data_IF_511253111395
#
_entry.id   IF_511253111395
#
_cell.length_a   1.000
_cell.length_b   1.000
_cell.length_c   1.000
_cell.angle_alpha   90.00
_cell.angle_beta   90.00
_cell.angle_gamma   90.00
#
_symmetry.space_group_name_H-M   'P 1'
#
loop_
_entity.id
_entity.type
_entity.pdbx_description
1 polymer ?
#
# COMPACT_ATOMS: atom_id res chain seq x y z
N UNK A 1 -23.66 -17.40 -14.78
CA UNK A 1 -24.66 -17.90 -13.50
C UNK A 1 -24.70 -17.05 -12.89
N UNK A 2 -25.47 -16.81 -12.57
CA UNK A 2 -26.24 -15.39 -11.41
C UNK A 2 -26.11 -15.41 -10.31
N UNK A 3 -25.03 -14.43 -9.52
CA UNK A 3 -25.31 -14.29 -8.67
C UNK A 3 -26.33 -14.36 -7.46
N UNK A 4 -26.45 -15.20 -6.42
CA UNK A 4 -28.35 -15.30 -5.57
C UNK A 4 -27.67 -13.63 -5.09
N UNK A 5 -28.79 -13.48 -4.15
CA UNK A 5 -29.35 -11.98 -3.89
C UNK A 5 -28.36 -11.58 -3.00
N UNK A 6 -27.36 -12.34 -1.73
CA UNK A 6 -26.45 -12.40 -1.23
C UNK A 6 -25.19 -11.74 -2.12
N UNK A 7 -24.73 -12.26 -2.95
CA UNK A 7 -23.87 -11.73 -3.72
C UNK A 7 -23.98 -10.32 -4.33
N UNK A 8 -24.73 -10.59 -4.88
CA UNK A 8 -25.14 -8.89 -5.22
C UNK A 8 -25.43 -7.51 -4.08
N UNK A 9 -25.94 -7.73 -3.45
CA UNK A 9 -25.23 -7.40 -1.91
C UNK A 9 -23.80 -6.37 -1.33
N UNK A 10 -23.33 -8.16 -1.79
CA UNK A 10 -21.81 -7.86 -1.46
C UNK A 10 -20.69 -7.20 -2.27
N UNK A 11 -21.29 -7.84 -3.62
CA UNK A 11 -20.46 -6.81 -4.95
C UNK A 11 -20.82 -5.22 -4.41
N UNK A 12 -21.88 -4.64 -4.58
CA UNK A 12 -22.29 -3.26 -4.05
C UNK A 12 -21.45 -2.95 -2.95
N UNK A 13 -21.27 -3.46 -1.80
CA UNK A 13 -20.77 -3.10 -0.90
C UNK A 13 -19.37 -2.91 -0.82
N UNK A 14 -18.83 -4.06 -1.27
CA UNK A 14 -17.12 -3.94 -2.05
C UNK A 14 -16.92 -2.56 -2.65
N UNK A 15 -17.74 -2.49 -3.49
CA UNK A 15 -17.55 -0.81 -4.98
C UNK A 15 -17.69 -0.07 -3.79
N UNK A 16 -18.42 -0.18 -2.83
CA UNK A 16 -18.80 1.11 -1.80
C UNK A 16 -17.97 2.02 -0.91
N UNK A 17 -17.31 0.71 -0.37
CA UNK A 17 -16.07 0.54 0.39
C UNK A 17 -14.95 1.31 0.34
N UNK A 18 -14.74 0.18 -0.81
CA UNK A 18 -13.31 0.51 -1.60
C UNK A 18 -13.50 1.94 -2.29
N UNK A 19 -14.58 2.80 -2.44
CA UNK A 19 -14.85 3.98 -3.06
C UNK A 19 -14.69 4.87 -1.90
N UNK A 20 -14.66 4.54 -1.14
CA UNK A 20 -14.37 5.59 0.08
C UNK A 20 -13.18 5.96 0.64
N UNK A 21 -12.48 4.42 0.98
CA UNK A 21 -11.16 4.33 0.68
C UNK A 21 -9.92 4.39 -0.58
N UNK A 22 -10.86 4.96 -1.50
CA UNK A 22 -10.10 4.92 -2.58
C UNK A 22 -9.78 7.26 -2.68
N UNK A 23 -11.12 7.46 -2.22
CA UNK A 23 -11.15 9.26 -1.88
C UNK A 23 -10.42 9.11 -1.14
N UNK A 24 -10.04 8.59 0.82
CA UNK A 24 -9.72 8.68 1.76
C UNK A 24 -8.02 8.92 1.32
N UNK A 25 -7.27 7.80 0.23
CA UNK A 25 -6.38 7.72 0.01
C UNK A 25 -5.93 8.96 -0.82
N UNK A 26 -6.30 8.83 -1.80
CA UNK A 26 -6.13 10.51 -2.67
C UNK A 26 -6.11 11.81 -1.47
N UNK A 27 -7.12 11.46 -0.03
CA UNK A 27 -6.53 12.70 0.58
C UNK A 27 -5.61 12.97 1.00
N UNK A 28 -5.46 11.53 1.70
CA UNK A 28 -3.74 11.53 2.57
C UNK A 28 -2.48 11.87 1.74
N UNK A 29 -2.54 11.23 0.23
CA UNK A 29 -1.62 11.43 -0.87
C UNK A 29 -1.58 12.93 -1.06
N UNK A 30 -2.79 13.75 -1.40
CA UNK A 30 -2.84 15.20 -1.38
C UNK A 30 -2.12 16.47 -0.20
N UNK A 31 -2.47 15.54 1.05
CA UNK A 31 -2.03 16.38 2.80
C UNK A 31 -0.80 16.13 2.69
N UNK A 32 0.11 14.96 1.99
CA UNK A 32 1.39 14.40 2.17
C UNK A 32 2.00 15.21 1.92
N UNK A 33 1.68 15.37 0.00
CA UNK A 33 2.00 16.06 -0.87
C UNK A 33 2.32 17.96 -0.22
N UNK A 34 1.11 18.21 0.21
CA UNK A 34 1.19 19.42 0.56
C UNK A 34 2.24 19.84 1.55
N UNK A 35 2.49 19.24 2.64
CA UNK A 35 2.94 18.88 3.86
C UNK A 35 4.54 18.50 3.03
N UNK A 36 5.10 18.29 1.90
CA UNK A 36 6.18 18.02 2.02
C UNK A 36 6.73 18.87 1.51
N UNK A 37 6.11 19.84 0.10
CA UNK A 37 6.28 21.07 -0.31
C UNK A 37 6.46 22.34 0.75
N UNK A 38 5.75 22.33 1.40
CA UNK A 38 5.48 23.31 2.54
C UNK A 38 6.65 23.05 3.46
N UNK A 39 7.18 22.20 3.59
CA UNK A 39 8.31 21.51 4.28
C UNK A 39 9.55 21.88 3.37
N UNK A 40 9.80 21.69 2.86
CA UNK A 40 10.74 21.68 1.31
C UNK A 40 10.95 23.76 1.45
N UNK A 41 9.63 24.12 1.21
CA UNK A 41 9.85 25.80 1.02
C UNK A 41 10.33 26.06 2.82
N UNK A 42 9.67 25.43 3.77
CA UNK A 42 10.74 25.93 4.88
C UNK A 42 12.18 25.79 5.44
N UNK A 43 12.44 24.82 4.63
CA UNK A 43 14.00 24.14 5.21
C UNK A 43 14.59 25.25 4.08
N UNK A 44 14.46 25.67 3.19
CA UNK A 44 15.13 26.88 2.82
C UNK A 44 15.32 28.16 3.41
N UNK A 45 14.07 28.82 4.36
CA UNK A 45 13.95 29.66 4.66
C UNK A 45 14.62 29.75 6.32
N UNK A 46 15.06 29.03 6.60
CA UNK A 46 15.74 28.98 8.26
C UNK A 46 14.95 28.84 9.61
N UNK A 47 13.43 28.56 9.33
CA UNK A 47 12.69 28.69 10.25
C UNK A 47 12.54 27.39 10.90
N UNK A 48 13.06 26.11 10.65
CA UNK A 48 13.05 24.63 10.91
C UNK A 48 13.99 24.52 12.17
N UNK A 49 15.16 25.13 11.63
CA UNK A 49 16.23 25.55 13.15
C UNK A 49 15.40 26.06 13.93
N UNK A 50 14.58 26.26 14.12
CA UNK A 50 13.90 27.32 15.24
C UNK A 50 13.36 26.07 16.30
N UNK A 51 12.21 25.69 15.30
CA UNK A 51 11.70 24.08 15.55
C UNK A 51 11.98 23.25 16.47
N UNK A 52 13.94 23.01 16.31
CA UNK A 52 13.94 21.87 16.52
C UNK A 52 14.48 22.24 18.15
N UNK A 53 14.18 23.40 18.57
CA UNK A 53 14.70 23.91 20.03
C UNK A 53 13.87 23.41 20.54
N UNK A 54 12.67 23.77 19.92
CA UNK A 54 11.44 23.43 20.37
C UNK A 54 11.00 21.99 21.64
N UNK A 55 11.87 21.68 22.47
CA UNK A 55 11.53 20.14 23.06
C UNK A 55 10.31 19.65 24.22
N UNK A 56 9.04 19.34 23.80
CA UNK A 56 8.25 18.96 24.75
C UNK A 56 8.40 17.49 25.11
N UNK A 57 8.87 17.18 25.90
CA UNK A 57 8.50 15.65 26.48
C UNK A 57 9.72 15.22 25.90
N UNK A 58 10.88 15.63 25.61
CA UNK A 58 11.84 14.44 24.60
C UNK A 58 11.75 14.64 23.07
N UNK A 59 10.50 14.85 22.41
CA UNK A 59 9.68 14.69 21.03
C UNK A 59 10.28 16.24 20.39
N UNK A 60 11.25 15.57 19.32
CA UNK A 60 11.87 16.89 18.60
C UNK A 60 10.78 17.03 17.65
N UNK A 61 10.01 18.17 17.54
CA UNK A 61 9.65 18.58 16.35
C UNK A 61 10.67 18.70 15.07
N UNK A 62 11.48 18.63 14.65
CA UNK A 62 11.52 18.87 13.60
C UNK A 62 11.72 17.31 12.68
N UNK A 63 12.28 16.82 13.49
CA UNK A 63 12.58 15.42 13.20
C UNK A 63 10.71 14.51 12.40
N UNK A 64 9.76 15.59 13.51
CA UNK A 64 8.26 15.08 12.90
C UNK A 64 7.98 15.43 11.41
N UNK A 65 8.07 16.91 11.66
CA UNK A 65 8.35 17.95 10.56
C UNK A 65 8.64 16.92 9.17
N UNK A 66 9.52 16.16 9.04
CA UNK A 66 9.70 15.82 8.32
C UNK A 66 10.17 14.47 7.67
N UNK A 67 9.57 13.39 8.39
CA UNK A 67 8.88 12.28 8.96
C UNK A 67 7.59 12.14 8.28
N UNK A 68 6.84 12.94 9.09
CA UNK A 68 5.24 12.92 8.84
C UNK A 68 4.49 12.91 7.44
N UNK A 69 5.13 13.65 6.75
CA UNK A 69 4.70 14.51 5.08
C UNK A 69 4.97 12.59 4.22
N UNK A 70 6.03 11.98 4.61
CA UNK A 70 6.74 10.83 4.18
C UNK A 70 5.31 9.60 4.60
N UNK A 71 5.22 9.33 5.81
CA UNK A 71 4.22 8.64 6.26
C UNK A 71 2.97 9.06 5.95
N UNK A 72 2.27 10.37 5.28
CA UNK A 72 1.10 10.12 4.39
C UNK A 72 0.63 9.79 3.16
N UNK A 73 1.98 10.10 2.73
CA UNK A 73 2.62 9.52 1.49
C UNK A 73 2.53 8.59 0.74
N UNK A 74 3.02 7.81 1.79
CA UNK A 74 3.34 6.36 1.59
C UNK A 74 1.92 5.51 1.78
N UNK A 75 1.26 6.04 3.33
CA UNK A 75 0.11 5.41 4.01
C UNK A 75 -1.00 5.03 2.72
N UNK A 76 -0.94 6.71 2.12
CA UNK A 76 -2.13 7.01 1.02
C UNK A 76 -1.97 6.35 -0.20
N UNK A 77 -0.77 6.21 -0.98
CA UNK A 77 0.08 5.27 -1.80
C UNK A 77 -0.80 4.07 -1.77
N UNK A 78 -0.52 3.21 -0.77
CA UNK A 78 -0.72 1.94 -0.05
C UNK A 78 -2.42 1.80 -0.01
N UNK A 79 -2.89 2.60 0.57
CA UNK A 79 -4.56 2.80 0.58
C UNK A 79 -4.95 2.11 -0.72
N UNK A 80 -4.59 3.31 -1.64
CA UNK A 80 -4.80 3.57 -3.41
C UNK A 80 -4.85 2.50 -3.93
N UNK A 81 -3.37 1.43 -3.47
CA UNK A 81 -3.44 0.54 -4.48
C UNK A 81 -4.45 -0.58 -4.12
N UNK A 82 -4.41 -0.69 -2.67
CA UNK A 82 -5.58 -1.79 -2.21
C UNK A 82 -6.87 -1.72 -2.74
N UNK A 83 -7.56 0.16 -2.47
CA UNK A 83 -9.05 0.24 -2.90
C UNK A 83 -8.93 -0.02 -4.46
N UNK A 84 -8.09 0.57 -5.50
CA UNK A 84 -8.09 0.19 -6.49
C UNK A 84 -7.84 -1.20 -6.82
N UNK A 85 -7.00 -2.03 -6.32
CA UNK A 85 -7.29 -3.45 -6.68
C UNK A 85 -8.57 -4.22 -6.15
N UNK A 86 -9.44 -3.87 -4.86
CA UNK A 86 -10.60 -3.69 -4.57
C UNK A 86 -11.94 -3.50 -5.87
N UNK A 87 -11.28 -2.19 -6.31
CA UNK A 87 -12.13 -2.11 -7.17
C UNK A 87 -12.41 -2.29 -8.83
N UNK A 88 -11.16 -3.14 -9.12
CA UNK A 88 -10.88 -3.82 -10.34
C UNK A 88 -11.69 -5.39 -9.83
N UNK A 89 -11.24 -5.48 -8.94
CA UNK A 89 -11.65 -7.01 -8.39
C UNK A 89 -13.13 -7.10 -8.45
N UNK A 90 -14.00 -6.32 -7.55
CA UNK A 90 -15.24 -5.97 -8.02
C UNK A 90 -16.14 -5.81 -9.22
N UNK A 91 -15.43 -5.24 -10.26
CA UNK A 91 -16.12 -4.65 -11.42
C UNK A 91 -15.53 -5.89 -12.05
N UNK A 92 -14.67 -6.75 -12.15
CA UNK A 92 -14.34 -7.53 -13.24
C UNK A 92 -14.75 -9.22 -13.03
N UNK A 93 -16.02 -9.65 -13.25
CA UNK A 93 -16.37 -11.03 -12.70
C UNK A 93 -15.86 -12.17 -13.57
N UNK A 94 -14.67 -12.63 -14.31
CA UNK A 94 -14.52 -13.37 -14.14
C UNK A 94 -13.20 -14.33 -14.02
N UNK A 95 -12.90 -15.72 -13.85
CA UNK A 95 -11.40 -16.20 -13.42
C UNK A 95 -10.19 -16.20 -14.43
N UNK A 96 -10.16 -15.04 -15.26
CA UNK A 96 -9.30 -14.39 -15.98
C UNK A 96 -8.71 -13.10 -15.08
N UNK A 97 -9.76 -12.92 -14.45
CA UNK A 97 -8.99 -11.58 -13.29
C UNK A 97 -7.48 -11.80 -12.58
N UNK A 98 -7.40 -13.08 -11.95
CA UNK A 98 -6.08 -13.30 -11.30
C UNK A 98 -5.36 -13.58 -12.33
N UNK A 99 -5.11 -14.11 -13.56
CA UNK A 99 -4.07 -13.90 -14.61
C UNK A 99 -3.94 -12.26 -14.86
N UNK A 100 -4.89 -11.42 -15.27
CA UNK A 100 -4.67 -10.16 -15.59
C UNK A 100 -4.33 -8.89 -14.36
N UNK A 101 -4.54 -9.39 -12.99
CA UNK A 101 -4.15 -9.01 -11.47
C UNK A 101 -2.53 -9.24 -12.22
N UNK A 102 -1.79 -10.81 -12.26
CA UNK A 102 -0.90 -10.97 -12.16
C UNK A 102 0.33 -10.03 -13.37
N UNK A 103 -1.04 -10.47 -14.47
CA UNK A 103 0.52 -9.42 -15.43
C UNK A 103 0.70 -8.29 -15.20
N UNK A 104 -0.85 -7.01 -14.45
CA UNK A 104 -0.82 -5.62 -14.08
C UNK A 104 0.24 -5.37 -13.52
N UNK A 105 0.17 -6.37 -12.11
CA UNK A 105 1.11 -6.33 -10.86
C UNK A 105 2.31 -6.29 -11.40
N UNK A 106 3.20 -6.82 -11.94
CA UNK A 106 4.43 -7.37 -12.75
C UNK A 106 4.90 -6.29 -14.26
N UNK A 107 3.98 -6.03 -14.04
CA UNK A 107 4.06 -4.59 -15.44
C UNK A 107 4.05 -3.65 -14.61
N UNK A 108 3.36 -3.49 -13.40
CA UNK A 108 3.98 -1.96 -13.00
C UNK A 108 5.33 -2.23 -11.78
N UNK A 109 5.61 -3.07 -11.43
CA UNK A 109 6.95 -3.16 -10.94
C UNK A 109 7.67 -3.45 -12.04
N UNK A 110 7.95 -3.96 -13.15
CA UNK A 110 8.85 -3.70 -14.30
C UNK A 110 8.82 -2.31 -14.38
N UNK A 111 7.40 -1.44 -14.47
CA UNK A 111 7.98 0.34 -15.26
C UNK A 111 8.35 0.92 -13.97
N UNK A 112 8.33 0.50 -12.79
CA UNK A 112 9.15 0.93 -11.64
C UNK A 112 10.91 0.83 -11.49
N UNK A 113 10.92 -0.41 -11.85
CA UNK A 113 12.29 -0.75 -11.70
C UNK A 113 12.86 0.13 -12.81
N UNK A 114 11.98 0.26 -14.15
CA UNK A 114 12.90 1.47 -15.08
C UNK A 114 14.21 2.35 -14.81
N UNK A 115 13.13 2.80 -13.75
CA UNK A 115 13.88 4.55 -13.25
C UNK A 115 14.32 3.81 -11.48
N UNK A 116 15.03 2.15 -11.21
CA UNK A 116 16.02 2.19 -10.09
C UNK A 116 17.22 2.72 -11.06
N UNK A 117 18.32 3.37 -10.16
CA UNK A 117 19.06 4.14 -10.47
C UNK A 117 20.30 2.97 -9.76
N UNK A 118 20.15 1.93 -9.00
CA UNK A 118 21.33 1.28 -8.38
C UNK A 118 21.46 1.70 -6.87
N UNK A 119 21.97 1.21 -5.88
CA UNK A 119 22.37 1.26 -4.91
C UNK A 119 23.22 2.29 -4.20
N UNK A 120 23.93 2.68 -4.93
CA UNK A 120 24.79 4.29 -5.15
C UNK A 120 24.00 5.44 -5.42
N UNK A 121 22.75 5.22 -5.93
CA UNK A 121 22.14 6.33 -6.25
C UNK A 121 21.57 6.77 -4.98
N UNK A 122 21.07 8.02 -4.71
CA UNK A 122 20.50 8.72 -3.74
C UNK A 122 18.68 8.83 -4.08
N UNK A 123 18.46 8.46 -5.26
CA UNK A 123 17.03 8.57 -5.50
C UNK A 123 15.53 8.35 -4.91
N UNK A 124 14.99 8.76 -4.76
CA UNK A 124 14.00 7.98 -3.68
C UNK A 124 13.18 6.77 -4.40
N UNK A 125 13.11 6.62 -5.73
CA UNK A 125 13.13 5.32 -6.29
C UNK A 125 14.05 4.46 -5.97
N UNK A 126 15.11 4.27 -6.35
CA UNK A 126 16.54 3.52 -5.59
C UNK A 126 16.48 2.93 -4.30
N UNK A 127 16.29 3.97 -2.95
CA UNK A 127 15.86 3.91 -1.51
C UNK A 127 14.85 2.40 -1.52
N UNK A 128 13.59 2.80 -2.28
CA UNK A 128 12.85 1.79 -2.42
C UNK A 128 12.81 0.86 -2.76
N UNK A 129 13.61 0.37 -3.76
CA UNK A 129 13.98 -0.95 -4.39
C UNK A 129 14.96 -1.86 -3.70
N UNK A 130 15.99 -0.98 -3.09
CA UNK A 130 16.71 -1.83 -2.14
C UNK A 130 16.17 -2.30 -0.66
N UNK A 131 15.45 -1.45 -0.33
CA UNK A 131 14.39 -1.67 1.08
C UNK A 131 13.75 -3.45 0.51
N UNK A 132 12.88 -3.33 -0.58
CA UNK A 132 12.26 -4.56 -1.47
C UNK A 132 13.24 -5.54 -1.38
N UNK A 133 14.68 -5.54 -1.93
CA UNK A 133 15.39 -6.63 -2.18
C UNK A 133 15.67 -7.18 -0.68
N UNK A 134 16.01 -5.90 0.23
CA UNK A 134 16.83 -6.72 1.68
C UNK A 134 15.60 -7.15 2.56
N UNK A 135 14.12 -6.49 2.61
CA UNK A 135 12.73 -7.02 3.21
C UNK A 135 12.48 -8.13 2.45
N UNK A 136 12.34 -8.45 1.38
CA UNK A 136 11.93 -10.15 0.78
C UNK A 136 13.01 -11.13 0.21
N UNK A 137 13.95 -10.87 0.56
CA UNK A 137 15.58 -11.28 0.07
C UNK A 137 14.95 -11.92 -1.36
N UNK A 138 15.34 -11.10 -2.35
CA UNK A 138 14.92 -11.27 -3.68
C UNK A 138 15.33 -10.19 -4.47
N UNK A 139 15.81 -10.89 -5.97
CA UNK A 139 16.40 -9.56 -6.92
C UNK A 139 15.85 -9.31 -8.32
N UNK A 140 15.47 -8.13 -8.37
CA UNK A 140 14.59 -7.96 -9.62
C UNK A 140 13.12 -8.39 -9.43
N UNK A 141 12.49 -7.84 -10.69
CA UNK A 141 10.90 -8.33 -10.64
C UNK A 141 10.88 -9.89 -10.78
N UNK A 142 11.67 -10.25 -11.91
CA UNK A 142 11.78 -11.93 -12.04
C UNK A 142 12.78 -12.55 -11.90
N UNK A 143 12.56 -13.83 -11.69
CA UNK A 143 13.31 -14.68 -11.48
C UNK A 143 14.47 -14.92 -12.31
N UNK A 144 15.59 -14.33 -12.35
CA UNK A 144 17.01 -14.22 -13.33
C UNK A 144 18.01 -15.96 -13.03
N UNK A 145 16.96 -16.78 -14.58
CA UNK A 145 19.09 -17.80 -13.81
C UNK A 145 19.99 -17.46 -14.51
N UNK A 146 21.12 -18.10 -13.34
CA UNK A 146 22.38 -17.88 -13.60
C UNK A 146 23.35 -17.92 -14.72
N UNK A 147 23.17 -16.72 -15.46
CA UNK A 147 23.80 -16.34 -17.28
C UNK A 147 23.14 -15.92 -18.09
N UNK A 148 21.98 -15.72 -17.61
CA UNK A 148 20.92 -15.03 -18.43
C UNK A 148 20.95 -13.51 -18.11
N UNK A 149 21.28 -12.91 -17.07
CA UNK A 149 20.80 -12.05 -16.67
C UNK A 149 21.33 -10.48 -17.61
N UNK A 150 20.30 -9.86 -18.21
CA UNK A 150 20.52 -8.80 -18.94
C UNK A 150 20.19 -7.44 -18.52
N UNK A 151 21.07 -6.17 -19.03
CA UNK A 151 20.53 -4.90 -18.39
C UNK A 151 19.32 -4.54 -17.90
N UNK A 152 18.36 -4.87 -19.11
CA UNK A 152 16.94 -5.19 -18.57
C UNK A 152 16.05 -5.80 -17.77
N UNK A 153 16.72 -6.94 -17.28
CA UNK A 153 16.31 -7.68 -16.15
C UNK A 153 16.72 -7.45 -14.98
N UNK A 154 18.14 -6.76 -15.29
CA UNK A 154 18.90 -6.40 -13.66
C UNK A 154 19.93 -5.74 -14.04
N UNK A 155 19.92 -4.25 -13.68
CA UNK A 155 20.95 -3.00 -13.62
C UNK A 155 22.29 -3.91 -12.94
N UNK A 156 23.20 -4.22 -13.81
CA UNK A 156 24.25 -5.30 -13.68
C UNK A 156 25.43 -5.05 -12.44
N UNK A 157 25.45 -5.89 -11.65
CA UNK A 157 26.77 -6.28 -11.05
C UNK A 157 27.60 -5.56 -10.23
N UNK A 158 27.05 -4.31 -9.63
CA UNK A 158 27.12 -2.97 -8.74
C UNK A 158 26.55 -3.25 -7.71
N UNK A 159 25.43 -3.77 -7.69
CA UNK A 159 24.72 -3.82 -6.41
C UNK A 159 24.82 -4.85 -5.40
N UNK A 160 25.74 -4.40 -4.18
CA UNK A 160 25.62 -5.10 -3.11
C UNK A 160 24.91 -6.10 -2.94
N UNK A 161 23.51 -5.60 -2.20
CA UNK A 161 22.37 -6.01 -2.04
C UNK A 161 22.03 -7.73 -2.48
N UNK A 162 22.05 -7.80 -3.92
CA UNK A 162 21.72 -8.44 -4.71
C UNK A 162 23.53 -9.67 -5.13
N UNK A 163 24.42 -8.91 -4.96
CA UNK A 163 25.94 -9.62 -5.25
C UNK A 163 26.49 -10.10 -3.98
N UNK A 164 26.17 -9.58 -2.28
CA UNK A 164 26.88 -9.79 -1.89
C UNK A 164 25.84 -11.47 -1.00
N UNK A 165 25.30 -11.92 -1.45
CA UNK A 165 24.38 -12.96 -1.10
C UNK A 165 24.62 -13.95 -1.83
N UNK A 166 25.69 -13.99 -2.74
CA UNK A 166 25.71 -14.80 -4.00
C UNK A 166 26.84 -16.23 -3.35
N UNK A 167 26.36 -16.64 -1.95
CA UNK A 167 26.41 -18.04 -1.67
C UNK A 167 25.29 -18.90 -2.11
N UNK A 168 24.19 -18.77 -2.46
CA UNK A 168 23.07 -19.32 -2.94
C UNK A 168 22.79 -18.38 -3.64
N UNK A 169 22.64 -18.46 -5.56
CA UNK A 169 21.93 -17.55 -6.13
C UNK A 169 20.46 -17.30 -5.57
N UNK A 170 19.84 -15.83 -5.50
CA UNK A 170 18.60 -15.43 -5.33
C UNK A 170 17.75 -15.68 -6.84
N UNK A 171 17.80 -17.11 -7.11
CA UNK A 171 16.81 -17.70 -8.04
C UNK A 171 15.72 -16.94 -7.85
N UNK A 172 15.03 -16.22 -7.01
CA UNK A 172 13.48 -15.55 -6.82
C UNK A 172 13.42 -14.59 -7.40
N UNK A 173 12.36 -13.68 -7.99
CA UNK A 173 11.77 -12.35 -8.48
C UNK A 173 11.32 -12.04 -7.40
N UNK A 174 11.57 -10.63 -7.16
CA UNK A 174 11.08 -10.07 -5.97
C UNK A 174 8.91 -10.14 -6.14
N UNK A 175 8.44 -9.93 -7.33
CA UNK A 175 7.28 -10.74 -7.80
C UNK A 175 6.39 -11.68 -7.06
N UNK A 176 7.35 -12.69 -6.97
CA UNK A 176 7.04 -14.08 -6.30
C UNK A 176 7.27 -14.20 -5.09
N UNK A 177 8.37 -13.44 -4.44
CA UNK A 177 8.91 -13.30 -3.31
C UNK A 177 7.43 -12.54 -2.39
N UNK A 178 6.85 -11.56 -2.69
CA UNK A 178 6.28 -10.62 -2.52
C UNK A 178 4.80 -11.05 -2.57
N UNK A 179 4.23 -12.07 -3.81
CA UNK A 179 3.29 -12.94 -3.78
C UNK A 179 3.18 -13.84 -2.84
N UNK A 180 4.27 -14.45 -2.52
CA UNK A 180 4.26 -16.15 -1.23
C UNK A 180 4.11 -14.79 -0.28
N UNK A 181 4.68 -14.24 0.26
CA UNK A 181 4.47 -13.59 1.36
C UNK A 181 2.41 -12.87 1.60
N UNK A 182 2.10 -12.34 0.76
CA UNK A 182 0.76 -12.14 0.67
C UNK A 182 -0.15 -13.45 0.70
N UNK A 183 0.43 -14.36 0.40
CA UNK A 183 -0.38 -16.36 0.04
C UNK A 183 -0.02 -16.73 1.67
N UNK A 184 0.99 -16.65 1.93
CA UNK A 184 1.25 -16.38 3.54
C UNK A 184 0.40 -16.06 4.93
N UNK A 185 -0.13 -14.96 4.44
CA UNK A 185 -1.11 -14.19 5.21
C UNK A 185 -2.04 -13.80 4.86
N UNK A 186 -2.71 -14.38 3.57
CA UNK A 186 -3.66 -14.30 3.39
C UNK A 186 -5.00 -14.90 4.22
N UNK A 187 -4.34 -15.81 4.83
CA UNK A 187 -5.60 -16.78 5.64
C UNK A 187 -5.50 -16.16 6.50
N UNK A 188 -4.60 -15.27 7.40
CA UNK A 188 -5.09 -14.24 8.53
C UNK A 188 -5.60 -13.17 8.35
N UNK A 189 -5.47 -12.54 7.25
CA UNK A 189 -6.59 -11.29 6.75
C UNK A 189 -7.97 -11.95 6.40
N UNK A 190 -7.90 -12.50 5.82
CA UNK A 190 -9.42 -13.23 5.62
C UNK A 190 -9.99 -13.34 6.83
N UNK A 191 -9.38 -13.91 7.75
CA UNK A 191 -10.22 -14.51 8.86
C UNK A 191 -10.60 -12.95 9.99
N UNK A 192 -10.01 -12.14 9.42
CA UNK A 192 -9.78 -10.71 10.08
C UNK A 192 -10.71 -9.40 9.32
N UNK A 193 -11.21 -9.77 8.42
CA UNK A 193 -12.09 -9.02 7.33
C UNK A 193 -13.50 -10.03 7.76
N UNK A 194 -13.44 -10.86 8.36
CA UNK A 194 -14.91 -12.19 8.70
C UNK A 194 -14.99 -11.22 9.72
N UNK A 195 -14.00 -11.68 10.49
CA UNK A 195 -15.15 -10.82 12.21
C UNK A 195 -15.28 -9.16 12.00
N UNK A 196 -14.52 -8.49 11.14
CA UNK A 196 -14.60 -7.03 11.30
C UNK A 196 -15.91 -6.95 10.42
N UNK A 197 -16.40 -7.75 9.43
CA UNK A 197 -18.00 -7.54 8.83
C UNK A 197 -19.23 -8.08 9.72
N UNK A 198 -19.00 -9.39 10.81
CA UNK A 198 -19.62 -9.37 11.82
C UNK A 198 -19.88 -8.62 12.78
N UNK A 199 -18.63 -7.61 13.09
CA UNK A 199 -19.19 -6.79 14.28
C UNK A 199 -20.17 -5.64 13.43
N UNK A 200 -19.83 -4.90 12.02
CA UNK A 200 -20.33 -4.21 10.87
C UNK A 200 -21.43 -4.36 11.42
N UNK A 201 -21.75 -5.96 11.05
CA UNK A 201 -23.52 -6.22 10.82
C UNK A 201 -24.09 -6.18 11.96
N UNK A 202 -23.62 -6.59 13.16
CA UNK A 202 -23.97 -6.37 14.51
C UNK A 202 -24.59 -4.35 14.94
N UNK A 203 -23.00 -3.74 14.64
CA UNK A 203 -23.51 -2.03 14.59
C UNK A 203 -24.53 -2.02 13.81
N UNK A 204 -24.75 -1.99 12.50
CA UNK A 204 -25.82 -1.54 11.84
C UNK A 204 -27.18 -2.19 12.52
N UNK A 205 -27.88 -3.41 13.36
CA UNK A 205 -28.43 -4.02 13.78
C UNK A 205 -28.92 -2.86 14.68
N UNK A 206 -28.30 -2.71 15.39
CA UNK A 206 -27.94 -1.66 16.85
C UNK A 206 -28.26 -0.54 16.76
N UNK A 207 -28.24 0.19 15.73
CA UNK A 207 -28.49 1.07 14.64
C UNK A 207 -29.73 1.85 14.47
N UNK A 208 -30.42 0.70 13.77
CA UNK A 208 -32.01 0.41 13.34
C UNK A 208 -32.50 0.46 15.22
N UNK A 209 -31.91 -0.37 15.61
CA UNK A 209 -32.62 -0.61 17.42
C UNK A 209 -33.32 1.03 17.57
N UNK A 210 -32.03 1.30 17.96
CA UNK A 210 -32.04 2.52 18.49
C UNK A 210 -32.69 3.76 18.07
N UNK A 211 -33.00 3.93 16.39
CA UNK A 211 -33.45 4.46 15.56
C UNK A 211 -34.81 4.26 16.12
N UNK A 212 -35.41 3.28 16.40
CA UNK A 212 -36.69 2.72 16.21
C UNK A 212 -37.36 2.80 18.09
N UNK A 213 -36.18 2.91 19.12
CA UNK A 213 -36.58 3.42 19.98
C UNK A 213 -36.61 4.63 20.22
N UNK A 214 -36.23 5.61 19.91
CA UNK A 214 -36.05 7.55 19.56
C UNK A 214 -36.93 7.65 18.80
N UNK A 215 -37.61 6.84 17.93
CA UNK A 215 -39.25 7.72 17.24
C UNK A 215 -40.05 6.96 18.03
N UNK A 216 -40.10 6.02 19.19
CA UNK A 216 -41.54 5.68 19.95
C UNK A 216 -41.40 6.56 21.13
N UNK A 217 -40.30 7.28 21.71
CA UNK A 217 -39.66 8.39 22.64
C UNK A 217 -40.08 9.98 22.33
N UNK A 218 -40.37 10.20 20.81
CA UNK A 218 -40.27 11.71 20.01
C UNK A 218 -41.97 11.64 19.61
N UNK A 219 -42.84 10.63 20.19
CA UNK A 219 -44.45 10.76 19.92
C UNK A 219 -45.08 10.90 21.68
N UNK A 220 -43.74 11.34 22.49
CA UNK A 220 -44.53 12.08 24.02
C UNK A 220 -43.85 13.61 23.94
N UNK A 221 -44.22 14.46 22.55
CA UNK A 221 -44.59 16.06 22.99
C UNK A 221 -46.26 16.37 22.13
#
# INVERSE_FOLDING_TARGET
MGLNLGGKCGMFFLITINGIFLALGIALLVIGIILKVDAKVINDSKVISTLNEVSFNGLKFGNLANSLPIIFIVLGVVILVISGLGMFGACCKNRCMLVMIESEAKSLLKKGMNNYAGVSSTSEVSNGWDLIFIGFDCCGVEAVNAGTATQDNYKTTTDVACTASFTGAQTKGCYDAIKDFILKYQTAAIAIGISLLVIELISIVFAFVLCIAISKSGEIV
#
